data_IF_795971674266
#
_entry.id   IF_795971674266
#
_cell.length_a   1.000
_cell.length_b   1.000
_cell.length_c   1.000
_cell.angle_alpha   90.00
_cell.angle_beta   90.00
_cell.angle_gamma   90.00
#
_symmetry.space_group_name_H-M   'P 1'
#
loop_
_entity.id
_entity.type
_entity.pdbx_description
1 polymer ?
#
# COMPACT_ATOMS: atom_id res chain seq x y z
N UNK A 1 -6.13 21.42 3.59
CA UNK A 1 -6.41 21.37 1.79
C UNK A 1 -5.66 19.37 1.59
N UNK A 2 -4.69 19.12 1.77
CA UNK A 2 -3.88 17.73 1.35
C UNK A 2 -5.11 16.74 2.28
N UNK A 3 -5.02 17.00 3.77
CA UNK A 3 -5.91 16.19 4.24
C UNK A 3 -6.93 15.95 3.63
N UNK A 4 -7.84 16.65 3.33
CA UNK A 4 -9.48 16.46 2.56
C UNK A 4 -9.39 15.60 1.35
N UNK A 5 -7.98 15.54 1.09
CA UNK A 5 -8.20 14.87 -0.42
C UNK A 5 -7.52 13.98 -0.23
N UNK A 6 -6.52 13.11 0.97
CA UNK A 6 -6.18 11.93 1.20
C UNK A 6 -7.25 11.15 1.80
N UNK A 7 -8.44 12.04 2.30
CA UNK A 7 -9.71 11.36 3.14
C UNK A 7 -10.71 11.05 1.76
N UNK A 8 -10.73 11.57 0.54
CA UNK A 8 -11.16 11.62 -0.41
C UNK A 8 -11.17 10.04 -1.01
N UNK A 9 -9.22 10.49 -1.43
CA UNK A 9 -8.91 9.07 -1.59
C UNK A 9 -8.94 7.51 -0.75
N UNK A 10 -9.23 8.03 0.58
CA UNK A 10 -9.55 6.57 1.42
C UNK A 10 -10.83 5.96 1.14
N UNK A 11 -11.78 7.17 0.84
CA UNK A 11 -12.99 6.89 1.09
C UNK A 11 -13.58 6.31 -0.27
N UNK A 12 -12.75 6.58 -1.42
CA UNK A 12 -12.68 6.18 -2.84
C UNK A 12 -12.34 4.63 -2.85
N UNK A 13 -10.71 4.23 -2.18
CA UNK A 13 -10.14 3.47 -2.46
C UNK A 13 -11.49 2.01 -1.65
N UNK A 14 -12.07 2.85 -0.24
CA UNK A 14 -13.23 1.89 0.66
C UNK A 14 -14.11 1.35 -0.07
N UNK A 15 -14.54 2.34 -1.35
CA UNK A 15 -15.98 2.00 -1.71
C UNK A 15 -15.31 1.41 -3.00
N UNK A 16 -14.75 0.94 -3.34
CA UNK A 16 -14.35 -0.21 -4.81
C UNK A 16 -14.21 -1.46 -3.99
N UNK A 17 -12.95 -1.32 -2.69
CA UNK A 17 -12.68 -2.81 -2.16
C UNK A 17 -13.93 -3.39 -1.34
N UNK A 18 -14.93 -2.68 -0.75
CA UNK A 18 -16.53 -2.91 0.42
C UNK A 18 -17.55 -3.03 -0.54
N UNK A 19 -17.54 -3.40 -1.72
CA UNK A 19 -18.59 -3.50 -2.31
C UNK A 19 -19.62 -4.98 -2.41
N UNK A 20 -18.79 -5.98 -1.40
CA UNK A 20 -19.30 -7.46 -0.56
C UNK A 20 -18.91 -7.63 0.52
N UNK A 21 -20.36 -7.51 1.33
CA UNK A 21 -20.47 -7.74 2.80
C UNK A 21 -19.15 -7.99 3.71
N UNK A 22 -18.27 -7.12 3.95
CA UNK A 22 -17.38 -7.73 4.71
C UNK A 22 -17.36 -7.17 6.46
N UNK A 23 -16.64 -7.24 7.06
CA UNK A 23 -16.96 -7.10 8.64
C UNK A 23 -16.73 -5.17 8.84
N UNK A 24 -17.63 -4.71 8.64
CA UNK A 24 -18.19 -3.35 8.80
C UNK A 24 -16.98 -2.18 9.74
N UNK A 25 -17.12 -3.35 11.18
CA UNK A 25 -16.91 -2.71 12.19
C UNK A 25 -14.93 -2.34 11.99
N UNK A 26 -14.41 -3.61 11.61
CA UNK A 26 -12.80 -3.32 11.73
C UNK A 26 -12.31 -2.57 10.30
N UNK A 27 -13.26 -2.66 9.21
CA UNK A 27 -13.55 -1.26 8.13
C UNK A 27 -13.41 0.00 8.46
N UNK A 28 -14.43 0.27 9.28
CA UNK A 28 -14.94 1.83 9.96
C UNK A 28 -13.57 1.94 11.16
N UNK A 29 -13.42 1.05 11.89
CA UNK A 29 -12.04 1.25 13.13
C UNK A 29 -11.10 1.63 12.71
N UNK A 30 -10.50 0.45 11.29
CA UNK A 30 -9.13 1.16 10.62
C UNK A 30 -9.19 2.64 9.89
N UNK A 31 -10.30 2.90 9.15
CA UNK A 31 -10.88 4.18 8.85
C UNK A 31 -10.54 5.27 9.68
N UNK A 32 -11.13 5.40 11.01
CA UNK A 32 -11.16 6.19 11.74
C UNK A 32 -9.35 6.38 12.13
N UNK A 33 -9.35 5.52 12.32
CA UNK A 33 -7.45 5.35 12.85
C UNK A 33 -6.45 5.86 11.63
N UNK A 34 -7.18 5.47 10.73
CA UNK A 34 -6.26 6.09 9.85
C UNK A 34 -6.29 7.81 9.31
N UNK A 35 -7.52 8.10 9.49
CA UNK A 35 -7.73 9.58 9.45
C UNK A 35 -7.13 10.14 10.60
N UNK A 36 -7.45 9.72 11.72
CA UNK A 36 -6.28 10.26 12.90
C UNK A 36 -5.06 10.18 12.55
N UNK A 37 -4.44 9.42 11.94
CA UNK A 37 -2.94 9.59 11.96
C UNK A 37 -2.43 10.00 10.76
N UNK A 38 -3.52 10.73 10.08
CA UNK A 38 -3.34 12.09 8.94
C UNK A 38 -3.27 13.53 9.63
N UNK A 39 -4.17 13.38 10.53
CA UNK A 39 -4.00 14.33 11.45
C UNK A 39 -3.22 14.90 12.23
N UNK A 40 -2.08 13.95 13.30
CA UNK A 40 -1.28 14.08 14.11
C UNK A 40 -0.40 13.56 13.28
N UNK A 41 0.19 13.26 12.14
CA UNK A 41 1.44 12.56 11.64
C UNK A 41 2.01 13.41 10.39
N UNK A 42 3.68 13.86 10.54
CA UNK A 42 3.86 13.95 9.42
C UNK A 42 4.26 13.74 8.49
N UNK A 43 4.44 11.87 8.53
CA UNK A 43 4.53 11.08 7.69
C UNK A 43 3.35 10.62 6.61
N UNK A 44 2.60 11.39 5.93
CA UNK A 44 1.97 11.23 4.67
C UNK A 44 1.98 10.06 4.37
N UNK A 45 2.94 9.55 3.53
CA UNK A 45 3.26 8.38 2.69
C UNK A 45 3.19 7.25 3.22
N UNK A 46 4.19 7.20 4.57
CA UNK A 46 3.47 5.78 5.29
C UNK A 46 2.50 5.64 5.87
N UNK A 47 1.54 6.82 5.97
CA UNK A 47 0.01 6.39 6.63
C UNK A 47 -0.73 6.09 5.28
N UNK A 48 -0.48 6.58 4.07
CA UNK A 48 -1.10 6.34 2.95
C UNK A 48 -1.12 4.30 2.95
N UNK A 49 0.67 4.10 2.72
CA UNK A 49 0.88 2.73 2.69
C UNK A 49 0.14 1.76 3.60
N UNK A 50 0.14 2.54 5.06
CA UNK A 50 -0.67 1.72 6.22
C UNK A 50 -2.39 1.08 6.11
N UNK A 51 -2.44 2.50 5.91
CA UNK A 51 -4.67 2.40 5.25
C UNK A 51 -4.73 1.41 3.74
N UNK A 52 -3.79 1.30 2.87
CA UNK A 52 -3.96 0.27 1.79
C UNK A 52 -3.55 -0.97 2.14
N UNK A 53 -2.61 -0.98 2.84
CA UNK A 53 -2.48 -2.71 3.34
C UNK A 53 -3.43 -2.95 4.44
N UNK A 54 -3.93 -2.11 4.97
CA UNK A 54 -4.57 -2.51 6.14
C UNK A 54 -6.06 -2.79 5.18
N UNK A 55 -6.43 -2.33 4.59
CA UNK A 55 -8.01 -2.48 3.71
C UNK A 55 -8.01 -3.26 3.04
N UNK A 56 -6.38 -3.38 2.04
CA UNK A 56 -6.55 -4.99 1.13
C UNK A 56 -6.53 -6.26 2.32
N UNK A 57 -6.05 -5.95 3.65
CA UNK A 57 -5.71 -7.24 4.40
C UNK A 57 -7.25 -7.56 5.14
N UNK A 58 -7.94 -6.40 5.19
CA UNK A 58 -9.20 -6.98 5.77
C UNK A 58 -10.51 -6.80 5.16
N UNK A 59 -10.23 -6.60 3.26
CA UNK A 59 -11.13 -7.14 2.18
C UNK A 59 -10.95 -8.73 2.00
N UNK A 60 -10.38 -9.17 2.37
CA UNK A 60 -9.67 -10.81 2.59
C UNK A 60 -8.63 -10.79 1.31
N UNK A 61 -7.88 -10.17 1.14
CA UNK A 61 -6.41 -10.06 -0.22
C UNK A 61 -5.45 -10.36 0.99
N UNK A 62 -4.64 -11.09 0.01
CA UNK A 62 -3.26 -11.91 0.72
C UNK A 62 -2.25 -10.45 0.52
N UNK A 63 -1.55 -10.00 1.22
CA UNK A 63 -0.28 -9.46 1.55
C UNK A 63 0.55 -9.84 2.28
N UNK A 64 2.11 -10.31 1.78
CA UNK A 64 2.97 -10.38 2.46
C UNK A 64 4.52 -10.12 1.97
N UNK A 65 4.79 -9.42 2.93
CA UNK A 65 6.41 -8.74 2.71
C UNK A 65 7.52 -9.18 3.08
N UNK A 66 7.27 -10.14 4.64
CA UNK A 66 8.40 -10.49 4.70
C UNK A 66 9.16 -12.09 4.59
N UNK A 67 8.77 -12.37 3.92
CA UNK A 67 9.13 -13.37 2.92
C UNK A 67 8.61 -13.47 1.06
N UNK A 68 9.37 -14.64 0.68
CA UNK A 68 9.22 -14.58 -0.70
C UNK A 68 8.26 -15.73 -1.15
N UNK A 69 8.27 -15.95 -2.03
CA UNK A 69 6.99 -17.09 -2.90
C UNK A 69 7.36 -18.72 -2.51
N UNK A 70 8.97 -18.78 -2.05
CA UNK A 70 9.13 -20.05 -2.07
C UNK A 70 9.01 -20.30 0.06
N UNK A 71 8.71 -19.35 0.68
CA UNK A 71 8.96 -19.40 1.82
C UNK A 71 9.90 -18.80 2.55
N UNK A 72 10.90 -18.42 1.73
CA UNK A 72 12.60 -17.46 2.42
C UNK A 72 12.46 -16.10 2.96
N UNK A 73 13.00 -15.82 4.17
CA UNK A 73 12.89 -14.54 4.66
C UNK A 73 13.33 -13.55 3.25
N UNK A 74 13.08 -12.29 3.22
CA UNK A 74 13.31 -11.05 2.04
C UNK A 74 14.93 -10.87 2.63
N UNK A 75 15.38 -10.70 1.68
CA UNK A 75 16.96 -10.20 1.49
C UNK A 75 16.96 -8.79 1.42
N UNK A 76 17.73 -7.95 2.34
CA UNK A 76 17.61 -6.29 1.49
C UNK A 76 18.18 -6.35 0.56
N UNK A 77 19.98 -6.35 -0.03
CA UNK A 77 20.39 -6.96 -0.90
C UNK A 77 19.59 -7.13 -1.98
N UNK A 78 18.58 -7.99 -2.45
CA UNK A 78 18.15 -8.81 -3.80
C UNK A 78 16.45 -7.94 -3.74
N UNK A 79 16.62 -8.19 -5.11
CA UNK A 79 15.28 -8.04 -6.38
C UNK A 79 14.19 -8.59 -6.06
N UNK A 80 13.00 -8.09 -5.88
CA UNK A 80 11.99 -8.68 -6.20
C UNK A 80 10.79 -8.04 -7.07
N UNK A 81 10.19 -8.76 -8.06
CA UNK A 81 8.89 -8.69 -7.89
C UNK A 81 7.93 -8.65 -7.25
N UNK A 82 6.47 -8.19 -7.57
CA UNK A 82 5.32 -8.82 -6.68
C UNK A 82 4.72 -9.35 -7.33
N UNK A 83 4.09 -10.36 -6.98
CA UNK A 83 2.88 -10.96 -7.73
C UNK A 83 1.88 -10.93 -6.80
N UNK A 84 0.64 -10.53 -7.34
CA UNK A 84 -0.52 -10.87 -6.55
C UNK A 84 -0.73 -11.85 -6.08
N UNK A 85 -1.66 -11.88 -4.98
CA UNK A 85 -2.27 -12.62 -4.18
C UNK A 85 -1.25 -13.90 -4.03
N UNK A 86 0.15 -14.08 -4.34
CA UNK A 86 1.12 -14.83 -3.87
C UNK A 86 2.39 -14.48 -3.14
N UNK A 87 2.92 -12.99 -3.44
CA UNK A 87 4.09 -12.16 -2.44
C UNK A 87 5.01 -11.80 -3.32
N UNK A 88 6.26 -11.92 -3.11
CA UNK A 88 7.48 -11.36 -3.87
C UNK A 88 8.34 -12.65 -4.24
N UNK A 89 8.77 -12.28 -5.57
CA UNK A 89 9.72 -13.24 -5.79
C UNK A 89 11.03 -12.67 -6.21
N UNK A 90 11.94 -13.46 -6.23
CA UNK A 90 13.23 -13.00 -6.98
C UNK A 90 13.29 -13.23 -8.36
N UNK A 91 14.11 -11.59 -8.54
CA UNK A 91 14.20 -11.57 -9.98
C UNK A 91 15.90 -10.83 -10.14
N UNK A 92 16.55 -11.43 -11.50
CA UNK A 92 17.75 -10.42 -11.58
C UNK A 92 17.64 -9.13 -12.19
N UNK A 93 16.02 -8.93 -13.00
CA UNK A 93 16.21 -7.94 -14.00
C UNK A 93 15.59 -6.38 -12.98
N UNK A 94 15.52 -5.35 -13.64
CA UNK A 94 15.13 -3.57 -12.84
C UNK A 94 13.89 -3.21 -13.46
N UNK A 95 13.24 -3.97 -14.13
CA UNK A 95 11.90 -4.01 -14.66
C UNK A 95 10.55 -4.54 -13.71
N UNK A 96 10.16 -3.56 -13.14
CA UNK A 96 8.89 -3.85 -12.73
C UNK A 96 9.39 -4.59 -10.99
N UNK A 97 10.56 -3.87 -10.39
CA UNK A 97 11.30 -4.85 -9.49
C UNK A 97 11.24 -3.94 -7.79
N UNK A 98 11.02 -4.63 -7.23
CA UNK A 98 11.02 -4.11 -5.77
C UNK A 98 12.41 -4.44 -4.71
N UNK A 99 13.33 -3.89 -4.18
CA UNK A 99 14.63 -4.00 -3.30
C UNK A 99 13.83 -4.83 -2.17
N UNK A 100 14.26 -5.58 -1.82
CA UNK A 100 14.21 -6.14 -0.66
C UNK A 100 14.26 -5.31 0.75
N UNK A 101 14.94 -4.25 0.85
CA UNK A 101 14.90 -3.32 1.66
C UNK A 101 13.22 -2.03 1.58
N UNK A 102 12.99 -2.58 1.07
CA UNK A 102 11.31 -1.57 0.55
C UNK A 102 10.23 -2.74 1.07
N UNK A 103 10.77 -3.81 1.14
CA UNK A 103 9.58 -4.55 0.96
C UNK A 103 9.81 -5.15 2.82
N UNK A 104 10.99 -4.93 3.07
CA UNK A 104 11.31 -5.28 4.95
C UNK A 104 10.70 -3.88 5.66
N UNK A 105 10.65 -2.66 5.08
CA UNK A 105 10.51 -1.64 5.22
C UNK A 105 8.41 -1.78 5.41
N UNK A 106 7.63 -2.03 4.35
CA UNK A 106 6.46 -2.20 3.87
C UNK A 106 5.93 -3.38 5.27
N UNK A 107 6.97 -4.31 5.22
CA UNK A 107 6.40 -5.39 6.34
C UNK A 107 6.23 -5.12 8.15
N UNK A 108 7.20 -3.76 8.48
CA UNK A 108 7.07 -3.01 9.23
C UNK A 108 8.51 -3.26 10.29
N UNK A 109 9.33 -3.82 9.62
CA UNK A 109 10.52 -4.75 10.28
C UNK A 109 11.68 -3.38 10.22
N UNK A 110 11.44 -2.67 9.62
CA UNK A 110 12.21 -1.46 9.30
C UNK A 110 11.68 -0.26 9.21
N UNK A 111 11.97 1.18 9.46
CA UNK A 111 11.55 2.48 8.86
C UNK A 111 11.80 2.31 7.28
N UNK A 112 10.91 3.31 7.10
CA UNK A 112 11.26 3.77 5.37
C UNK A 112 12.45 4.81 5.14
N UNK A 113 13.27 4.91 4.37
CA UNK A 113 14.10 5.95 3.97
C UNK A 113 13.42 6.66 2.91
N UNK A 114 14.57 8.07 2.32
CA UNK A 114 13.92 8.33 0.84
C UNK A 114 13.64 7.65 -0.58
N UNK A 115 14.32 6.33 -0.70
CA UNK A 115 14.41 5.38 -1.33
C UNK A 115 13.17 4.08 -1.16
N UNK A 116 13.53 3.96 -0.04
CA UNK A 116 12.28 2.88 0.04
C UNK A 116 10.60 3.25 -0.06
N UNK A 117 10.54 4.67 0.40
CA UNK A 117 9.05 5.23 0.52
C UNK A 117 8.26 5.25 -1.16
N UNK A 118 9.48 5.46 -1.28
CA UNK A 118 9.32 6.19 -2.76
C UNK A 118 8.73 4.86 -3.94
N UNK A 119 9.70 3.70 -3.43
CA UNK A 119 9.50 2.46 -4.59
C UNK A 119 8.19 1.87 -3.32
N UNK A 120 7.94 1.90 -1.92
CA UNK A 120 6.66 1.23 -1.74
C UNK A 120 5.81 2.12 -2.32
N UNK A 121 5.32 3.19 -2.87
CA UNK A 121 4.18 3.61 -3.29
C UNK A 121 4.00 3.80 -4.35
N UNK A 122 5.39 2.77 -4.97
CA UNK A 122 4.75 2.70 -6.43
C UNK A 122 4.31 1.01 -6.66
N UNK A 123 3.82 0.01 -5.81
CA UNK A 123 3.77 -0.85 -5.37
C UNK A 123 2.61 -1.16 -4.93
N UNK A 124 2.26 -0.24 -3.80
CA UNK A 124 1.12 -0.22 -3.50
C UNK A 124 0.10 0.72 -4.38
N UNK A 125 0.46 1.42 -4.96
CA UNK A 125 -0.47 2.10 -6.01
C UNK A 125 -0.61 0.54 -7.03
N UNK A 126 0.25 -0.10 -7.48
CA UNK A 126 0.13 -1.40 -8.38
C UNK A 126 -0.85 -2.40 -8.00
N UNK A 127 -1.02 -2.69 -6.17
CA UNK A 127 -1.58 -3.84 -5.90
C UNK A 127 -3.40 -2.90 -5.95
N UNK A 128 -3.50 -1.84 -5.66
CA UNK A 128 -4.92 -0.88 -5.66
C UNK A 128 -5.08 -1.70 -6.87
N UNK A 129 -4.92 -0.68 -7.70
CA UNK A 129 -4.99 -0.90 -9.08
C UNK A 129 -5.35 -2.41 -9.86
N UNK A 130 -4.89 -3.27 -9.14
CA UNK A 130 -4.55 -4.65 -9.75
C UNK A 130 -6.08 -5.19 -9.05
N UNK A 131 -6.38 -5.09 -7.79
CA UNK A 131 -7.63 -5.42 -7.21
C UNK A 131 -8.87 -4.59 -7.67
N UNK A 132 -8.65 -3.53 -7.26
CA UNK A 132 -10.08 -2.80 -8.15
C UNK A 132 -10.52 -2.93 -9.49
N UNK A 133 -9.83 -3.29 -10.09
CA UNK A 133 -9.86 -3.55 -12.12
C UNK A 133 -11.41 -3.70 -12.17
N UNK A 134 -12.00 -3.34 -12.71
CA UNK A 134 -11.44 -2.36 -14.24
C UNK A 134 -11.81 -0.93 -13.39
N UNK A 135 -11.94 -0.36 -12.42
CA UNK A 135 -12.05 0.61 -11.95
C UNK A 135 -10.78 1.33 -11.22
N UNK A 136 -11.00 2.82 -11.83
CA UNK A 136 -9.82 3.69 -11.51
C UNK A 136 -9.76 4.72 -10.47
N UNK A 137 -9.16 5.28 -9.63
CA UNK A 137 -8.59 6.11 -8.64
C UNK A 137 -8.95 7.16 -9.10
N UNK A 138 -10.06 8.14 -9.17
CA UNK A 138 -10.27 9.20 -9.63
C UNK A 138 -9.51 10.50 -9.02
N UNK A 139 -9.45 10.38 -7.79
CA UNK A 139 -8.58 11.02 -6.60
C UNK A 139 -7.21 10.91 -6.79
N UNK A 140 -6.57 10.31 -7.47
CA UNK A 140 -5.27 10.25 -7.70
C UNK A 140 -4.89 11.29 -8.85
N UNK A 141 -5.76 12.22 -9.73
CA UNK A 141 -5.43 13.05 -10.72
C UNK A 141 -5.25 14.56 -9.69
N UNK A 142 -6.23 14.13 -8.58
CA UNK A 142 -6.02 16.00 -8.25
C UNK A 142 -4.31 15.55 -6.93
N UNK A 143 -4.22 14.53 -6.21
CA UNK A 143 -3.13 14.34 -5.91
C UNK A 143 -1.54 14.24 -6.28
N UNK A 144 -2.08 14.44 -7.58
CA UNK A 144 -0.60 14.66 -8.69
C UNK A 144 -0.37 16.53 -8.42
N UNK A 145 -1.72 17.25 -8.19
CA UNK A 145 -1.23 18.39 -7.82
C UNK A 145 -0.85 18.71 -6.59
N UNK A 146 -0.73 18.11 -5.43
CA UNK A 146 -0.16 18.30 -3.90
C UNK A 146 1.26 17.87 -3.89
N UNK A 147 2.12 17.55 -4.89
CA UNK A 147 3.60 17.26 -4.44
C UNK A 147 3.43 16.16 -3.48
N UNK A 148 2.92 15.31 -3.47
CA UNK A 148 3.35 14.43 -2.03
C UNK A 148 4.38 13.51 -2.58
N UNK A 149 5.89 13.98 -2.49
CA UNK A 149 7.11 13.22 -3.20
C UNK A 149 7.21 13.42 -1.84
#
# INVERSE_FOLDING_TARGET
PKHNIIGMYFNEIMYYLTKNDYRIEKLYDHYDNSLRNLKYSNDLLANLNNYEIGILLLTGHYLVFDTDINGNEIDCKKKYSYLPDFGPKIVSGDKDTYSGETLIALSGQQPYNSKSIKESRLLMKRLIDYYIQPKKIKTREILKYISLK
#
